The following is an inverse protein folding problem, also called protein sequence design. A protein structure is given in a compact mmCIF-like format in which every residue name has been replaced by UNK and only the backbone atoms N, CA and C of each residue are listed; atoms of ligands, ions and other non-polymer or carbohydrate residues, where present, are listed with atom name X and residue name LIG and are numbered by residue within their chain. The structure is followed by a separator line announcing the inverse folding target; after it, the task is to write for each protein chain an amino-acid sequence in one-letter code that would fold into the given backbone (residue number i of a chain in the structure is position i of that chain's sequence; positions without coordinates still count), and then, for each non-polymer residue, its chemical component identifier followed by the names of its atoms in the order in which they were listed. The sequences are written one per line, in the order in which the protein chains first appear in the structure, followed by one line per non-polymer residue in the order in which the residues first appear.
data_IF_011675937989
#
_entry.id   IF_011675937989
#
_cell.length_a   1.000
_cell.length_b   1.000
_cell.length_c   1.000
_cell.angle_alpha   90.00
_cell.angle_beta   90.00
_cell.angle_gamma   90.00
#
_symmetry.space_group_name_H-M   'P 1'
#
loop_
_entity.id
_entity.type
_entity.pdbx_description
1 polymer ?
#
# COMPACT_ATOMS: atom_id res chain seq x y z
N UNK A 1 -7.32 6.82 5.66
CA UNK A 1 -6.39 6.83 4.74
C UNK A 1 -5.52 5.85 4.81
N UNK A 2 -5.72 5.00 3.36
CA UNK A 2 -5.12 3.72 2.96
C UNK A 2 -3.47 4.04 2.96
N UNK A 3 -2.69 3.72 3.69
CA UNK A 3 -1.29 3.53 3.05
C UNK A 3 -0.78 2.67 2.43
N UNK A 4 0.13 2.45 1.39
CA UNK A 4 0.33 1.62 0.31
C UNK A 4 1.84 1.82 0.11
N UNK A 5 2.67 0.69 0.04
CA UNK A 5 4.42 0.95 -0.58
C UNK A 5 4.11 0.29 -2.48
N UNK A 6 4.42 1.23 -2.75
CA UNK A 6 4.93 1.23 -4.28
C UNK A 6 5.61 -0.41 -4.31
N UNK A 7 5.58 -0.72 -5.58
CA UNK A 7 6.22 -2.00 -5.69
C UNK A 7 8.25 -2.33 -5.98
N UNK A 8 8.04 -0.94 -6.91
CA UNK A 8 8.98 -0.64 -7.32
C UNK A 8 10.19 0.28 -6.55
N UNK A 9 9.82 1.41 -5.89
CA UNK A 9 10.16 2.51 -5.56
C UNK A 9 10.11 2.36 -3.82
N UNK A 10 9.37 1.25 -3.50
CA UNK A 10 9.25 0.80 -2.43
C UNK A 10 9.15 1.84 -1.14
N UNK A 11 8.47 3.51 -2.05
CA UNK A 11 7.94 4.39 -0.93
C UNK A 11 6.76 4.10 -0.28
N UNK A 12 6.50 4.85 0.76
CA UNK A 12 4.92 4.63 1.31
C UNK A 12 4.26 6.13 0.51
N UNK A 13 3.28 5.75 0.21
CA UNK A 13 2.35 6.41 -0.63
C UNK A 13 1.39 6.17 -0.12
N UNK A 14 0.28 7.31 0.02
CA UNK A 14 -0.81 7.56 0.67
C UNK A 14 -2.12 7.69 -0.52
N UNK A 15 -2.70 7.16 -0.45
CA UNK A 15 -3.46 7.13 -2.11
C UNK A 15 -5.25 7.45 -1.08
N UNK A 16 -5.82 8.51 -1.92
CA UNK A 16 -7.11 8.25 -1.80
C UNK A 16 -7.94 7.89 -2.72
N UNK A 17 -8.63 6.94 -2.69
CA UNK A 17 -9.40 5.99 -3.45
C UNK A 17 -10.25 6.42 -4.58
N UNK A 18 -10.31 7.66 -4.30
CA UNK A 18 -11.10 8.23 -5.20
C UNK A 18 -10.21 8.87 -7.08
N UNK A 19 -9.48 8.62 -6.66
CA UNK A 19 -8.24 9.09 -7.74
C UNK A 19 -8.42 8.41 -8.51
N UNK A 20 -8.84 8.73 -9.78
CA UNK A 20 -9.23 7.26 -11.40
C UNK A 20 -8.11 6.69 -11.95
N UNK A 21 -6.92 6.96 -11.36
CA UNK A 21 -5.35 6.37 -12.03
C UNK A 21 -4.61 6.48 -10.65
N UNK A 22 -4.20 4.62 -10.17
CA UNK A 22 -3.14 4.65 -9.12
C UNK A 22 -2.24 4.59 -9.71
N UNK A 23 -1.14 5.58 -9.66
CA UNK A 23 0.10 5.67 -10.26
C UNK A 23 0.67 6.36 -9.43
N UNK A 24 2.04 5.70 -9.45
CA UNK A 24 2.91 6.11 -8.34
C UNK A 24 3.55 7.71 -8.67
N UNK A 25 3.59 8.03 -7.91
CA UNK A 25 4.03 9.80 -8.17
C UNK A 25 5.56 10.12 -8.31
N UNK A 26 6.07 9.17 -7.85
CA UNK A 26 7.49 8.65 -7.61
C UNK A 26 8.77 8.17 -8.98
N UNK A 27 7.62 7.25 -9.58
CA UNK A 27 8.02 6.25 -10.55
C UNK A 27 7.10 5.50 -11.48
N UNK A 28 6.54 6.34 -11.10
CA UNK A 28 5.32 6.14 -12.68
C UNK A 28 4.27 4.47 -12.50
N UNK A 29 4.91 3.72 -11.89
CA UNK A 29 4.25 1.94 -11.62
C UNK A 29 3.41 2.08 -11.39
N UNK A 30 2.56 1.39 -11.41
CA UNK A 30 0.93 0.59 -10.86
C UNK A 30 1.23 -0.32 -10.39
N UNK A 31 1.98 -0.55 -9.50
CA UNK A 31 1.71 -2.45 -8.72
C UNK A 31 2.14 -1.52 -7.46
N UNK A 32 1.08 -1.64 -6.44
CA UNK A 32 1.15 -1.36 -4.80
C UNK A 32 0.93 -2.72 -3.88
N UNK A 33 1.62 -2.38 -2.68
CA UNK A 33 1.34 -3.35 -1.85
C UNK A 33 0.73 -3.02 -0.26
N UNK A 34 -0.59 -3.57 0.06
CA UNK A 34 -1.16 -2.74 0.68
C UNK A 34 -0.22 -3.07 2.55
N UNK A 35 0.30 -2.22 3.00
CA UNK A 35 0.70 -2.29 4.26
C UNK A 35 -0.05 -2.99 5.54
N UNK A 36 0.92 -3.73 6.08
CA UNK A 36 0.34 -4.57 7.09
C UNK A 36 -0.02 -3.53 8.30
N UNK A 37 -1.67 -3.33 8.67
CA UNK A 37 -2.00 -2.82 9.90
C UNK A 37 -1.83 -3.07 11.03
N UNK A 38 -1.26 -1.97 12.33
CA UNK A 38 -0.67 -2.24 13.35
C UNK A 38 -1.58 -3.13 14.43
N UNK A 39 -3.09 -3.72 13.46
CA UNK A 39 -4.06 -4.18 14.55
C UNK A 39 -3.21 -5.93 14.51
N UNK A 40 -3.25 -6.27 16.10
CA UNK A 40 -2.93 -7.39 16.60
C UNK A 40 -3.77 -8.84 15.87
N UNK A 41 -3.48 -9.06 15.44
CA UNK A 41 -3.95 -10.67 14.97
C UNK A 41 -3.46 -12.15 15.53
N UNK A 42 -4.98 -12.61 16.37
CA UNK A 42 -4.51 -13.92 17.27
C UNK A 42 -4.84 -14.66 15.79
N UNK A 43 -3.05 -15.71 16.27
CA UNK A 43 -3.40 -17.09 15.17
C UNK A 43 -3.03 -18.02 15.85
N UNK A 44 -4.06 -19.13 15.95
CA UNK A 44 -4.01 -20.33 16.42
C UNK A 44 -2.38 -21.21 16.09
N UNK A 45 -1.73 -21.48 16.48
CA UNK A 45 -0.48 -22.21 16.63
C UNK A 45 -1.09 -23.25 16.52
N UNK A 46 -0.52 -24.98 15.88
CA UNK A 46 -0.47 -26.40 15.80
C UNK A 46 -0.35 -26.64 16.84
#
# INVERSE_FOLDING_TARGET
MTRYKCGLCKKAVQFDVKNIGMQCPYCGSKVFYKERPTVAKRIKGV
#
